data_IF_550631357641
#
_entry.id   IF_550631357641
#
_cell.length_a   1.000
_cell.length_b   1.000
_cell.length_c   1.000
_cell.angle_alpha   90.00
_cell.angle_beta   90.00
_cell.angle_gamma   90.00
#
_symmetry.space_group_name_H-M   'P 1'
#
loop_
_entity.id
_entity.type
_entity.pdbx_description
1 polymer ?
#
# COMPACT_ATOMS: atom_id res chain seq x y z
N UNK A 1 -13.20 0.86 46.81
CA UNK A 1 -13.67 0.69 45.59
C UNK A 1 -13.45 0.85 44.36
N UNK A 2 -13.51 -0.74 43.63
CA UNK A 2 -12.66 -0.75 42.36
C UNK A 2 -13.79 0.37 41.31
N UNK A 3 -12.88 1.15 40.59
CA UNK A 3 -14.11 1.78 39.56
C UNK A 3 -13.41 1.11 38.33
N UNK A 4 -14.78 0.13 37.84
CA UNK A 4 -14.95 -0.39 36.66
C UNK A 4 -14.76 0.47 35.12
N UNK A 5 -14.18 0.61 34.64
CA UNK A 5 -13.98 1.16 33.25
C UNK A 5 -15.45 0.76 32.63
N UNK A 6 -16.62 1.14 32.20
CA UNK A 6 -17.19 1.04 31.38
C UNK A 6 -17.21 1.16 29.50
N UNK A 7 -16.28 1.79 29.22
CA UNK A 7 -16.07 2.28 28.38
C UNK A 7 -14.90 3.34 27.75
N UNK A 8 -14.83 3.55 26.37
CA UNK A 8 -13.48 4.32 25.84
C UNK A 8 -14.35 5.33 24.85
N UNK A 9 -14.22 6.80 25.46
CA UNK A 9 -14.57 7.90 24.85
C UNK A 9 -13.58 8.11 24.16
N UNK A 10 -13.70 8.03 22.47
CA UNK A 10 -12.76 8.03 21.41
C UNK A 10 -12.44 10.11 21.48
N UNK A 11 -11.40 10.99 21.50
CA UNK A 11 -11.58 12.30 21.11
C UNK A 11 -11.82 12.34 20.00
N UNK A 12 -12.88 13.28 19.35
CA UNK A 12 -13.61 13.23 18.34
C UNK A 12 -12.04 13.90 17.13
N UNK A 13 -11.08 14.08 17.82
CA UNK A 13 -10.12 15.08 16.89
C UNK A 13 -9.03 14.00 16.61
N UNK A 14 -8.71 12.22 17.15
CA UNK A 14 -8.68 11.24 16.64
C UNK A 14 -9.76 9.99 15.29
N UNK A 15 -10.90 10.85 15.41
CA UNK A 15 -11.52 10.24 14.56
C UNK A 15 -11.57 10.78 13.00
N UNK A 16 -11.30 9.56 12.15
CA UNK A 16 -10.75 9.90 10.89
C UNK A 16 -12.00 9.09 9.78
N UNK A 17 -12.36 9.80 8.76
CA UNK A 17 -12.92 9.10 7.67
C UNK A 17 -12.21 7.80 7.02
N UNK A 18 -11.37 7.61 6.90
CA UNK A 18 -10.48 6.24 6.36
C UNK A 18 -10.01 5.96 7.56
N UNK A 19 -9.71 4.40 7.85
CA UNK A 19 -9.05 3.55 8.99
C UNK A 19 -7.86 4.44 8.74
N UNK A 20 -7.51 4.51 10.19
CA UNK A 20 -6.32 4.57 10.69
C UNK A 20 -5.48 3.81 10.37
N UNK A 21 -4.44 3.95 9.41
CA UNK A 21 -3.01 3.10 9.47
C UNK A 21 -1.78 3.14 9.97
N UNK A 22 -1.91 4.31 10.40
CA UNK A 22 -0.65 5.08 11.07
C UNK A 22 -0.74 4.27 12.26
N UNK A 23 0.61 3.44 12.36
CA UNK A 23 0.92 3.32 13.87
C UNK A 23 2.63 4.16 14.21
N UNK A 24 2.46 4.60 15.71
CA UNK A 24 3.31 5.72 15.33
C UNK A 24 4.87 4.42 15.71
N UNK A 25 4.38 3.63 16.28
CA UNK A 25 5.47 2.96 17.37
C UNK A 25 5.68 1.93 16.10
N UNK A 26 5.45 1.71 15.57
CA UNK A 26 5.64 0.48 14.22
C UNK A 26 5.45 1.28 12.78
N UNK A 27 6.47 0.88 11.65
CA UNK A 27 6.33 1.27 10.03
C UNK A 27 5.90 2.68 9.88
N UNK A 28 6.58 3.65 11.03
CA UNK A 28 6.22 5.10 10.25
C UNK A 28 7.01 5.62 9.09
N UNK A 29 8.14 4.69 8.95
CA UNK A 29 8.76 5.02 7.51
C UNK A 29 8.10 4.27 6.49
N UNK A 30 8.04 2.89 6.69
CA UNK A 30 7.23 2.68 5.59
C UNK A 30 5.76 3.26 4.97
N UNK A 31 5.28 3.44 6.48
CA UNK A 31 3.32 4.05 5.97
C UNK A 31 4.39 5.70 5.36
N UNK A 32 5.06 6.39 5.77
CA UNK A 32 5.60 7.76 5.15
C UNK A 32 6.03 7.68 3.58
N UNK A 33 6.47 6.78 3.64
CA UNK A 33 7.01 6.45 2.16
C UNK A 33 5.83 6.22 0.96
N UNK A 34 4.92 5.61 1.57
CA UNK A 34 3.48 4.93 0.84
C UNK A 34 2.82 6.52 0.80
N UNK A 35 2.44 6.98 2.03
CA UNK A 35 1.66 7.89 1.80
C UNK A 35 2.21 9.88 1.80
N UNK A 36 3.48 9.68 2.16
CA UNK A 36 4.12 11.24 1.33
C UNK A 36 3.90 11.15 -0.13
N UNK A 37 3.52 12.69 -0.57
CA UNK A 37 3.17 12.85 -2.26
C UNK A 37 3.74 14.51 -2.53
N UNK A 38 4.35 14.74 -1.44
CA UNK A 38 4.81 15.93 -1.35
C UNK A 38 6.64 15.95 -1.05
N UNK A 39 7.24 16.80 -2.05
CA UNK A 39 9.06 16.47 -1.27
C UNK A 39 8.82 18.15 -0.52
N UNK A 40 9.94 18.14 -0.06
CA UNK A 40 10.88 19.16 0.29
C UNK A 40 12.07 19.12 0.33
N UNK A 41 13.09 20.61 0.42
CA UNK A 41 14.46 20.74 0.17
C UNK A 41 15.24 21.10 1.51
N UNK A 42 15.52 19.66 1.83
CA UNK A 42 16.23 20.14 3.61
C UNK A 42 17.60 19.30 3.77
N UNK A 43 18.53 19.96 4.44
CA UNK A 43 19.87 20.01 4.62
C UNK A 43 19.66 18.23 5.12
N UNK A 44 20.42 17.62 4.36
CA UNK A 44 21.01 16.45 4.98
C UNK A 44 21.44 15.88 6.07
N UNK A 45 21.28 15.17 6.59
CA UNK A 45 21.38 14.65 8.32
C UNK A 45 22.29 13.33 8.05
N UNK A 46 23.12 12.94 8.46
CA UNK A 46 22.80 11.98 8.89
C UNK A 46 22.65 10.95 10.03
N UNK A 47 22.89 9.16 10.06
CA UNK A 47 21.93 8.60 11.34
C UNK A 47 22.31 9.28 12.45
N UNK A 48 22.96 9.98 13.03
CA UNK A 48 23.09 10.51 14.47
C UNK A 48 22.72 11.52 14.56
N UNK A 49 22.24 12.26 13.37
CA UNK A 49 21.79 13.81 12.98
C UNK A 49 22.73 14.92 12.92
N UNK A 50 24.10 14.35 12.62
CA UNK A 50 24.67 15.64 11.94
C UNK A 50 24.50 16.29 10.84
N UNK A 51 25.04 17.16 10.41
CA UNK A 51 24.53 17.80 8.77
C UNK A 51 25.91 16.88 7.91
N UNK A 52 25.31 16.66 6.91
CA UNK A 52 26.61 16.37 5.62
C UNK A 52 26.70 17.55 5.14
N UNK A 53 27.84 17.16 4.85
CA UNK A 53 28.74 18.43 3.93
C UNK A 53 29.11 17.96 2.75
N UNK A 54 29.76 18.62 2.01
CA UNK A 54 30.07 18.42 0.35
C UNK A 54 31.95 18.76 0.62
N UNK A 55 32.67 18.17 0.01
CA UNK A 55 33.78 18.25 -0.46
C UNK A 55 34.58 19.81 -0.04
N UNK A 56 34.09 20.93 -0.03
CA UNK A 56 34.20 22.43 0.05
C UNK A 56 33.35 22.61 1.21
N UNK A 57 32.69 22.29 2.48
CA UNK A 57 32.45 21.79 3.81
C UNK A 57 30.98 22.33 4.06
N UNK A 58 30.26 23.11 2.56
CA UNK A 58 28.83 23.44 2.58
C UNK A 58 27.97 22.14 2.78
N UNK A 59 26.85 22.69 4.15
CA UNK A 59 25.82 21.52 3.53
C UNK A 59 24.82 21.13 2.83
N UNK A 60 25.16 20.10 2.71
CA UNK A 60 24.30 18.98 1.57
C UNK A 60 22.50 19.49 1.73
N UNK A 61 22.26 19.59 0.62
CA UNK A 61 20.59 19.57 0.29
C UNK A 61 20.69 18.86 -0.36
N UNK A 62 19.26 18.11 0.02
CA UNK A 62 18.61 16.95 -0.87
C UNK A 62 16.71 16.72 -1.01
N UNK A 63 16.47 16.68 -1.48
CA UNK A 63 15.10 16.35 -1.18
C UNK A 63 14.63 15.27 -0.50
N UNK A 64 13.50 15.23 0.61
CA UNK A 64 12.89 14.59 1.45
C UNK A 64 11.61 14.63 1.46
N UNK A 65 10.91 13.35 1.82
CA UNK A 65 9.08 13.33 1.53
C UNK A 65 9.35 14.62 2.79
N UNK A 66 7.70 15.32 2.46
CA UNK A 66 7.01 16.27 3.15
C UNK A 66 5.72 15.45 3.85
N UNK A 67 6.01 15.48 5.41
CA UNK A 67 4.85 14.05 5.93
C UNK A 67 4.23 14.68 7.22
N UNK A 68 3.13 14.86 6.89
CA UNK A 68 2.52 14.66 8.81
C UNK A 68 2.28 16.13 8.78
N UNK A 69 1.84 16.22 9.80
CA UNK A 69 1.96 17.74 10.75
C UNK A 69 1.86 16.92 12.53
N UNK A 70 3.00 17.83 12.69
CA UNK A 70 3.88 18.16 14.35
C UNK A 70 2.89 18.32 14.91
N UNK A 71 1.79 17.59 15.85
CA UNK A 71 0.89 17.47 17.14
C UNK A 71 1.52 17.22 18.29
N UNK A 72 1.69 18.11 19.32
CA UNK A 72 1.99 18.12 20.65
C UNK A 72 0.72 17.29 21.39
N UNK A 73 0.43 16.29 22.31
CA UNK A 73 0.16 15.96 23.05
C UNK A 73 0.04 15.78 24.66
N UNK A 74 -0.22 15.61 25.16
CA UNK A 74 -0.14 15.59 26.95
C UNK A 74 -0.52 14.21 27.06
N UNK A 75 0.14 13.23 28.05
CA UNK A 75 -0.36 11.67 27.97
C UNK A 75 -0.86 11.66 29.33
N UNK A 76 -1.61 10.73 30.16
CA UNK A 76 -1.43 10.38 31.61
C UNK A 76 -0.95 11.13 32.40
N UNK A 77 -0.06 11.02 32.42
CA UNK A 77 1.45 11.29 33.61
C UNK A 77 1.87 12.54 33.06
N UNK A 78 1.11 13.84 32.52
CA UNK A 78 1.69 15.17 32.19
C UNK A 78 2.92 15.41 31.23
N UNK A 79 3.63 14.43 30.64
CA UNK A 79 4.52 14.93 29.48
C UNK A 79 3.78 15.16 28.48
N UNK A 80 4.51 16.22 27.72
CA UNK A 80 4.23 16.65 26.44
C UNK A 80 5.11 15.71 25.31
N UNK A 81 4.73 15.26 24.76
CA UNK A 81 5.31 14.36 23.74
C UNK A 81 4.56 14.93 22.16
N UNK A 82 5.55 15.09 21.64
CA UNK A 82 5.54 15.72 20.01
C UNK A 82 5.41 14.63 18.81
N UNK A 83 4.23 13.80 18.31
CA UNK A 83 3.81 13.21 16.85
C UNK A 83 3.58 13.84 16.02
N UNK A 84 4.28 12.87 14.41
CA UNK A 84 4.09 13.06 13.30
C UNK A 84 3.07 12.60 12.97
N UNK A 85 1.54 13.56 12.71
CA UNK A 85 0.29 12.33 12.40
C UNK A 85 -0.07 13.26 10.92
N UNK A 86 -0.11 11.92 10.07
CA UNK A 86 -0.33 11.89 8.67
C UNK A 86 -1.79 13.13 8.62
N UNK A 87 -2.19 14.05 7.43
CA UNK A 87 -2.67 14.51 7.18
C UNK A 87 -3.80 13.86 6.41
N UNK A 88 -5.40 14.38 6.25
CA UNK A 88 -5.98 13.84 5.65
C UNK A 88 -5.66 13.55 4.05
N UNK A 89 -5.22 14.03 3.55
CA UNK A 89 -4.86 13.87 2.20
C UNK A 89 -3.50 12.86 1.80
N UNK A 90 -2.71 12.78 2.61
CA UNK A 90 -2.24 11.72 3.20
C UNK A 90 -2.19 10.21 3.32
N UNK A 91 -3.48 10.07 4.05
CA UNK A 91 -4.00 9.34 4.29
C UNK A 91 -5.03 8.80 2.84
N UNK A 92 -5.73 9.67 2.14
CA UNK A 92 -6.18 8.84 1.35
C UNK A 92 -5.51 8.93 0.47
N UNK A 93 -4.34 8.98 -0.47
CA UNK A 93 -2.82 9.14 -0.94
C UNK A 93 -2.68 7.33 -0.45
N UNK A 94 -2.16 7.20 0.73
CA UNK A 94 -2.10 5.86 1.46
C UNK A 94 -2.99 4.44 0.84
N UNK A 95 -4.63 5.06 0.83
CA UNK A 95 -5.41 4.58 0.49
C UNK A 95 -5.35 3.91 -0.61
N UNK A 96 -5.18 4.73 -1.54
CA UNK A 96 -4.96 4.29 -3.14
C UNK A 96 -4.01 4.27 -3.31
N UNK A 97 -2.98 4.21 -3.11
CA UNK A 97 -1.67 3.44 -3.39
C UNK A 97 -1.07 2.05 -2.78
N UNK A 98 -0.90 2.17 -1.12
CA UNK A 98 -0.32 1.06 -1.14
C UNK A 98 -1.66 0.22 -0.78
N UNK A 99 -3.34 0.49 -0.15
CA UNK A 99 -4.21 -0.68 -0.21
C UNK A 99 -5.18 -1.09 -1.62
N UNK A 100 -4.94 0.21 -2.10
CA UNK A 100 -6.38 0.24 -3.81
C UNK A 100 -5.11 -0.96 -4.36
N UNK A 101 -3.97 -0.31 -4.96
CA UNK A 101 -2.98 -0.57 -6.03
C UNK A 101 -2.18 -1.44 -5.79
N UNK A 102 -1.25 -1.43 -4.07
CA UNK A 102 -0.24 -2.50 -4.23
C UNK A 102 -1.41 -3.74 -3.82
N UNK A 103 -1.56 -3.42 -2.50
CA UNK A 103 -2.17 -4.76 -1.95
C UNK A 103 -3.40 -5.29 -2.32
N UNK A 104 -4.46 -4.53 -2.83
CA UNK A 104 -5.86 -5.28 -3.71
C UNK A 104 -5.42 -5.70 -5.43
N UNK A 105 -5.02 -4.33 -6.19
CA UNK A 105 -5.15 -4.68 -7.69
C UNK A 105 -3.88 -5.27 -8.04
N UNK A 106 -2.74 -4.95 -7.25
CA UNK A 106 -1.41 -6.05 -8.08
C UNK A 106 -1.90 -7.56 -7.68
N UNK A 107 -2.64 -7.50 -6.73
CA UNK A 107 -2.92 -9.51 -5.86
C UNK A 107 -3.95 -9.98 -6.99
N UNK A 108 -5.01 -8.95 -7.26
CA UNK A 108 -6.36 -9.11 -8.21
C UNK A 108 -5.80 -9.59 -9.73
N UNK A 109 -4.66 -8.51 -10.24
CA UNK A 109 -3.99 -9.14 -11.57
C UNK A 109 -3.35 -9.89 -11.65
N UNK A 110 -2.28 -10.01 -10.17
CA UNK A 110 -1.76 -11.45 -10.21
C UNK A 110 -2.21 -12.74 -10.35
N UNK A 111 -3.89 -12.82 -9.86
CA UNK A 111 -4.64 -14.03 -10.00
C UNK A 111 -5.62 -14.29 -11.60
N UNK A 112 -5.86 -12.93 -11.93
CA UNK A 112 -6.42 -13.22 -13.81
C UNK A 112 -5.36 -12.76 -14.47
N UNK A 113 -4.81 -12.32 -14.80
CA UNK A 113 -3.76 -11.95 -15.71
C UNK A 113 -2.66 -12.38 -16.21
N UNK A 114 -2.07 -12.96 -14.68
CA UNK A 114 -0.51 -13.81 -14.89
C UNK A 114 0.17 -13.78 -13.86
N UNK A 115 1.42 -14.13 -13.16
CA UNK A 115 2.31 -14.15 -12.02
C UNK A 115 3.97 -14.13 -12.82
N UNK A 116 4.39 -13.18 -12.27
CA UNK A 116 5.84 -12.97 -12.51
C UNK A 116 6.60 -14.15 -11.11
N UNK A 117 6.24 -14.03 -10.31
CA UNK A 117 6.54 -15.08 -9.17
C UNK A 117 5.80 -15.91 -8.18
N UNK A 118 5.64 -17.30 -7.60
CA UNK A 118 4.80 -17.34 -6.29
C UNK A 118 5.51 -16.82 -5.34
N UNK A 119 6.47 -15.92 -5.62
CA UNK A 119 7.16 -15.21 -4.06
C UNK A 119 6.30 -14.29 -3.47
N UNK A 120 6.10 -13.83 -2.26
CA UNK A 120 5.53 -12.66 -1.51
C UNK A 120 6.33 -11.66 -2.03
N UNK A 121 5.54 -10.53 -2.56
CA UNK A 121 5.96 -8.91 -2.87
C UNK A 121 7.20 -8.25 -1.95
N UNK A 122 8.33 -7.91 -2.50
CA UNK A 122 8.88 -6.71 -1.52
C UNK A 122 9.05 -5.57 -2.66
N UNK A 123 8.95 -4.06 -1.61
CA UNK A 123 9.12 -2.95 -2.31
C UNK A 123 10.46 -2.85 -2.26
N UNK A 124 11.23 -3.67 -2.16
CA UNK A 124 12.65 -3.25 -2.36
C UNK A 124 13.09 -3.99 -3.63
N UNK A 125 12.40 -5.54 -3.55
CA UNK A 125 12.25 -6.06 -5.41
C UNK A 125 11.62 -5.88 -6.24
N UNK A 126 11.56 -5.85 -7.57
CA UNK A 126 10.60 -5.64 -8.72
C UNK A 126 10.41 -6.92 -9.14
N UNK A 127 11.24 -7.97 -9.09
CA UNK A 127 11.97 -9.23 -9.29
C UNK A 127 10.40 -10.22 -8.51
N UNK A 128 9.59 -9.78 -7.51
CA UNK A 128 8.63 -10.92 -7.03
C UNK A 128 7.77 -10.24 -6.87
N UNK A 129 6.38 -11.08 -6.98
CA UNK A 129 4.80 -10.92 -6.34
C UNK A 129 3.97 -9.92 -7.30
N UNK A 130 4.95 -9.98 -8.25
CA UNK A 130 3.99 -9.20 -9.58
C UNK A 130 3.55 -9.67 -10.29
N UNK A 131 2.57 -8.46 -11.18
CA UNK A 131 1.47 -9.61 -12.52
C UNK A 131 2.25 -9.18 -13.59
N UNK A 132 2.15 -10.15 -14.63
CA UNK A 132 2.79 -10.24 -15.71
C UNK A 132 1.88 -10.81 -16.66
N UNK A 133 1.74 -9.70 -17.56
CA UNK A 133 0.61 -10.27 -18.86
C UNK A 133 0.89 -11.02 -19.55
N UNK A 134 2.45 -11.16 -19.97
CA UNK A 134 2.30 -11.56 -21.39
C UNK A 134 3.05 -10.76 -22.79
N UNK A 135 2.32 -9.41 -22.35
CA UNK A 135 2.02 -8.48 -23.71
C UNK A 135 3.49 -7.55 -22.95
N UNK A 136 4.73 -7.76 -24.09
CA UNK A 136 5.57 -6.97 -23.82
C UNK A 136 5.39 -5.51 -23.34
N UNK A 137 5.21 -5.03 -24.21
CA UNK A 137 4.92 -3.45 -23.89
C UNK A 137 4.83 -2.78 -22.48
N UNK A 138 3.29 -3.78 -22.10
CA UNK A 138 2.48 -3.52 -20.45
C UNK A 138 4.33 -4.10 -19.67
N UNK A 139 4.58 -5.18 -19.72
CA UNK A 139 5.19 -5.96 -19.05
C UNK A 139 6.88 -4.92 -18.66
N UNK A 140 7.23 -4.32 -19.59
CA UNK A 140 8.50 -4.01 -19.74
C UNK A 140 7.69 -2.28 -19.10
N UNK A 141 6.67 -1.72 -19.53
CA UNK A 141 6.41 -1.00 -18.50
C UNK A 141 6.40 -0.33 -16.96
N UNK A 142 5.62 -1.78 -16.63
CA UNK A 142 5.66 -2.25 -15.29
C UNK A 142 6.93 -2.62 -14.45
N UNK A 143 7.10 -4.39 -14.69
CA UNK A 143 8.05 -4.77 -14.44
C UNK A 143 9.84 -4.28 -14.76
N UNK A 144 9.78 -3.86 -16.15
CA UNK A 144 10.99 -3.50 -16.76
C UNK A 144 10.82 -4.71 -17.79
N UNK A 145 12.38 -4.83 -18.43
CA UNK A 145 12.32 -5.55 -19.67
C UNK A 145 12.14 -6.99 -19.34
N UNK A 146 11.49 -7.92 -20.07
CA UNK A 146 11.51 -9.20 -20.00
C UNK A 146 12.47 -10.44 -20.25
N UNK A 147 13.22 -9.82 -21.27
CA UNK A 147 14.71 -10.43 -22.32
C UNK A 147 15.75 -10.67 -21.24
N UNK A 148 16.55 -11.78 -21.45
CA UNK A 148 17.71 -11.64 -20.68
C UNK A 148 17.73 -11.70 -19.05
N UNK A 149 16.69 -12.39 -18.81
CA UNK A 149 16.13 -12.63 -17.27
C UNK A 149 17.19 -13.79 -16.51
N UNK A 150 17.88 -13.28 -15.69
CA UNK A 150 18.21 -14.71 -14.88
C UNK A 150 17.73 -15.85 -15.33
N UNK A 151 18.17 -16.56 -15.12
CA UNK A 151 17.74 -18.26 -15.17
C UNK A 151 16.90 -18.61 -13.54
N UNK A 152 16.82 -18.42 -12.98
CA UNK A 152 16.34 -18.52 -11.67
C UNK A 152 15.08 -17.82 -11.85
N UNK A 153 14.82 -16.68 -12.55
CA UNK A 153 13.36 -16.03 -12.61
C UNK A 153 12.87 -16.63 -13.82
N UNK A 154 13.57 -16.46 -15.02
CA UNK A 154 13.02 -17.07 -16.01
C UNK A 154 12.43 -18.12 -16.02
N UNK A 155 13.04 -19.73 -15.52
CA UNK A 155 12.35 -20.83 -15.08
C UNK A 155 11.35 -20.97 -13.63
N UNK A 156 10.79 -19.89 -13.11
CA UNK A 156 10.58 -19.92 -12.12
C UNK A 156 9.08 -20.64 -12.57
N UNK A 157 8.74 -21.34 -11.53
CA UNK A 157 7.72 -22.46 -12.00
C UNK A 157 6.43 -21.87 -11.60
N UNK A 158 6.56 -20.63 -10.63
CA UNK A 158 4.83 -19.81 -10.56
C UNK A 158 5.03 -18.94 -11.89
N UNK A 159 5.71 -18.45 -12.35
CA UNK A 159 5.70 -17.94 -13.69
C UNK A 159 4.76 -18.10 -14.44
N UNK A 160 3.86 -17.37 -14.77
CA UNK A 160 2.76 -18.03 -15.81
C UNK A 160 2.14 -16.31 -16.54
N UNK A 161 1.96 -16.43 -18.17
CA UNK A 161 0.74 -15.54 -18.62
C UNK A 161 -0.62 -16.18 -19.12
N UNK A 162 -1.78 -15.30 -18.65
CA UNK A 162 -2.36 -15.06 -19.07
C UNK A 162 -2.81 -14.68 -20.37
N UNK A 163 -2.65 -13.47 -20.62
CA UNK A 163 -2.97 -12.53 -22.01
C UNK A 163 -4.06 -12.25 -21.26
N UNK A 164 -4.41 -11.29 -20.27
CA UNK A 164 -5.83 -11.07 -19.28
C UNK A 164 -7.19 -12.05 -19.95
N UNK A 165 -6.59 -13.16 -20.55
CA UNK A 165 -7.92 -13.98 -20.90
C UNK A 165 -8.61 -14.39 -19.56
N UNK A 166 -8.24 -14.66 -18.66
CA UNK A 166 -9.59 -14.90 -17.74
C UNK A 166 -9.86 -13.70 -17.10
N UNK A 167 -9.80 -12.52 -17.42
CA UNK A 167 -10.24 -10.93 -16.94
C UNK A 167 -10.95 -11.05 -17.68
N UNK A 168 -11.01 -11.22 -19.40
CA UNK A 168 -11.94 -10.58 -20.04
C UNK A 168 -13.31 -11.32 -20.42
N UNK A 169 -12.81 -12.76 -19.89
CA UNK A 169 -13.82 -14.02 -19.79
C UNK A 169 -14.46 -13.57 -18.40
N UNK A 170 -14.22 -12.78 -17.59
CA UNK A 170 -14.84 -12.49 -16.35
C UNK A 170 -15.30 -11.62 -16.59
N UNK A 171 -15.28 -10.33 -17.19
CA UNK A 171 -15.70 -8.79 -17.94
C UNK A 171 -17.31 -9.35 -18.77
N UNK A 172 -16.92 -10.25 -19.44
CA UNK A 172 -17.93 -10.40 -20.27
C UNK A 172 -19.07 -11.32 -19.65
N UNK A 173 -19.11 -12.63 -18.75
CA UNK A 173 -19.70 -12.82 -17.88
C UNK A 173 -20.54 -11.91 -17.16
N UNK A 174 -19.23 -11.17 -16.51
CA UNK A 174 -20.39 -10.29 -16.14
C UNK A 174 -21.62 -9.11 -16.67
N UNK A 175 -21.11 -9.08 -17.61
CA UNK A 175 -21.99 -7.83 -18.44
C UNK A 175 -23.07 -8.56 -18.94
N UNK A 176 -22.35 -9.51 -18.95
CA UNK A 176 -24.10 -10.97 -19.72
C UNK A 176 -25.23 -11.17 -18.63
N UNK A 177 -24.25 -11.30 -17.33
CA UNK A 177 -25.21 -11.45 -16.11
C UNK A 177 -26.02 -10.61 -15.51
N UNK A 178 -25.60 -8.82 -16.00
CA UNK A 178 -26.20 -7.71 -15.98
C UNK A 178 -27.25 -7.79 -16.59
N UNK A 179 -27.14 -7.79 -17.35
CA UNK A 179 -28.41 -8.17 -18.52
C UNK A 179 -29.17 -9.40 -18.71
N UNK A 180 -29.24 -10.33 -18.22
CA UNK A 180 -29.73 -11.19 -18.01
C UNK A 180 -30.48 -11.55 -16.99
N UNK A 181 -29.58 -11.43 -15.81
CA UNK A 181 -30.46 -11.65 -14.53
C UNK A 181 -29.97 -10.59 -13.20
N UNK A 182 -30.18 -9.49 -13.27
CA UNK A 182 -29.79 -8.05 -12.12
C UNK A 182 -29.69 -8.63 -11.00
N UNK A 183 -30.27 -9.51 -10.49
CA UNK A 183 -30.45 -10.24 -8.53
C UNK A 183 -29.43 -11.06 -8.77
N UNK A 184 -28.79 -11.90 -9.39
CA UNK A 184 -27.64 -12.68 -9.35
C UNK A 184 -26.82 -12.22 -9.38
N UNK A 185 -26.77 -11.13 -10.62
CA UNK A 185 -25.23 -10.28 -10.54
C UNK A 185 -24.95 -9.22 -9.53
N UNK A 186 -26.01 -8.90 -8.94
CA UNK A 186 -26.05 -7.95 -7.50
C UNK A 186 -25.20 -8.68 -6.36
N UNK A 187 -25.96 -9.98 -6.34
CA UNK A 187 -25.43 -11.49 -5.13
C UNK A 187 -23.55 -11.21 -5.80
N UNK A 188 -23.23 -11.41 -6.74
CA UNK A 188 -22.00 -12.24 -7.03
C UNK A 188 -21.49 -10.71 -7.01
N UNK A 189 -21.61 -9.67 -7.69
CA UNK A 189 -20.90 -8.58 -7.63
C UNK A 189 -20.86 -7.95 -6.03
N UNK A 190 -21.94 -8.04 -4.78
CA UNK A 190 -21.73 -8.11 -3.52
C UNK A 190 -21.20 -8.73 -2.81
N UNK A 191 -20.27 -9.81 -3.18
CA UNK A 191 -19.70 -11.37 -2.74
C UNK A 191 -18.33 -10.76 -3.40
N UNK A 192 -18.30 -10.63 -4.48
CA UNK A 192 -16.84 -9.97 -4.79
C UNK A 192 -16.33 -8.56 -4.02
N UNK A 193 -17.07 -7.79 -3.88
CA UNK A 193 -16.70 -6.44 -3.22
C UNK A 193 -16.92 -6.68 -2.08
N UNK A 194 -17.04 -7.52 -1.31
CA UNK A 194 -17.39 -7.77 0.31
C UNK A 194 -15.94 -8.76 0.89
N UNK A 195 -15.97 -9.85 -0.50
CA UNK A 195 -14.38 -10.71 -0.42
C UNK A 195 -13.45 -10.33 -0.88
N UNK A 196 -13.56 -8.99 -1.43
CA UNK A 196 -11.78 -8.15 -2.07
C UNK A 196 -12.00 -6.81 -1.39
N UNK A 197 -12.37 -5.48 -1.50
CA UNK A 197 -12.02 -4.05 -1.06
C UNK A 197 -12.64 -4.45 0.40
N UNK A 198 -13.85 -4.68 0.56
CA UNK A 198 -14.51 -4.50 2.11
C UNK A 198 -13.55 -5.39 3.15
N UNK A 199 -12.68 -6.32 2.48
CA UNK A 199 -11.67 -6.89 3.85
C UNK A 199 -10.38 -6.64 4.01
N UNK A 200 -9.79 -5.45 2.28
CA UNK A 200 -8.71 -3.92 2.49
C UNK A 200 -9.40 -2.91 3.81
N UNK A 201 -10.43 -2.51 3.72
CA UNK A 201 -10.67 -2.14 4.58
C UNK A 201 -11.03 -2.48 6.56
N UNK A 202 -11.84 -3.58 6.34
CA UNK A 202 -11.18 -4.54 7.76
C UNK A 202 -9.93 -4.98 8.26
N UNK A 203 -9.69 -4.99 7.73
CA UNK A 203 -7.95 -5.82 8.31
C UNK A 203 -6.97 -4.86 8.02
N UNK A 204 -6.94 -4.03 7.54
CA UNK A 204 -6.87 -2.21 7.78
C UNK A 204 -5.25 -2.53 8.33
N UNK A 205 -4.27 -3.10 7.16
CA UNK A 205 -3.14 -3.94 7.07
C UNK A 205 -1.76 -2.82 7.49
N UNK A 206 -0.85 -3.15 8.39
CA UNK A 206 0.20 -1.86 8.00
C UNK A 206 1.21 -2.06 7.60
N UNK A 207 1.63 -1.34 6.80
CA UNK A 207 2.68 -1.31 5.73
C UNK A 207 4.11 -2.19 5.77
N UNK A 208 4.45 -2.25 7.14
CA UNK A 208 5.54 -3.22 7.57
C UNK A 208 5.37 -4.62 7.96
N UNK A 209 4.00 -4.87 7.70
CA UNK A 209 3.85 -6.28 7.44
C UNK A 209 2.81 -6.46 5.97
N UNK A 210 3.83 -7.26 5.15
CA UNK A 210 3.11 -7.80 3.94
C UNK A 210 2.43 -8.69 4.14
N UNK A 211 0.62 -9.06 4.70
CA UNK A 211 -0.08 -9.56 4.21
C UNK A 211 -0.99 -9.67 3.03
N UNK A 212 -1.04 -10.39 2.23
CA UNK A 212 -2.01 -10.74 0.73
C UNK A 212 -3.25 -10.88 1.58
N UNK A 213 -3.98 -9.76 1.61
CA UNK A 213 -5.23 -9.66 1.72
C UNK A 213 -6.19 -10.62 0.48
N UNK A 214 -6.65 -12.01 0.71
CA UNK A 214 -7.44 -12.62 0.17
C UNK A 214 -7.70 -14.09 0.88
#
# INVERSE_FOLDING_TARGET
TATVLTGYTHAPEFMQLFPRMWNYSKGEKAYKEWAAYRTKTETLRDDKGEVLRDAQGRPMRGETLDFGRKRAYTDSYGETRTVTEPTFWENVHFFFNYQLSYMYWRYFMWNFVGRQSDIQPSRTTITDGNWLSGIRWIDEKYVGPQDNLPREIAENKGRNTYYFLPFLLGLIGLVYQLNRDQRNFSIVLWLFVMMGIALVFYFNTSPGEPREVL
#
